data_IF_613593975628
#
_entry.id   IF_613593975628
#
_cell.length_a   1.000
_cell.length_b   1.000
_cell.length_c   1.000
_cell.angle_alpha   90.00
_cell.angle_beta   90.00
_cell.angle_gamma   90.00
#
_symmetry.space_group_name_H-M   'P 1'
#
loop_
_entity.id
_entity.type
_entity.pdbx_description
1 polymer ?
#
# COMPACT_ATOMS: atom_id res chain seq x y z
N UNK A 1 26.09 -6.10 -6.51
CA UNK A 1 24.87 -6.49 -7.16
C UNK A 1 24.29 -6.74 -6.07
N UNK A 2 24.13 -8.27 -5.48
CA UNK A 2 23.55 -8.83 -4.36
C UNK A 2 22.84 -7.84 -3.45
N UNK A 3 23.41 -6.52 -2.99
CA UNK A 3 22.66 -5.41 -2.14
C UNK A 3 21.84 -4.88 -2.66
N UNK A 4 22.10 -4.43 -4.35
CA UNK A 4 20.92 -3.99 -4.62
C UNK A 4 19.86 -4.15 -5.00
N UNK A 5 19.86 -6.02 -5.40
CA UNK A 5 19.23 -6.77 -5.41
C UNK A 5 18.07 -7.12 -4.00
N UNK A 6 18.61 -7.09 -2.93
CA UNK A 6 17.90 -7.79 -1.74
C UNK A 6 17.42 -6.30 -1.28
N UNK A 7 18.29 -4.78 -1.42
CA UNK A 7 17.62 -3.50 -1.01
C UNK A 7 16.10 -2.93 -2.17
N UNK A 8 16.19 -3.80 -3.68
CA UNK A 8 15.19 -3.14 -4.53
C UNK A 8 14.11 -4.44 -3.83
N UNK A 9 14.17 -5.80 -3.65
CA UNK A 9 13.24 -6.88 -2.94
C UNK A 9 12.45 -5.85 -1.99
N UNK A 10 13.59 -5.21 -0.97
CA UNK A 10 12.85 -5.05 0.53
C UNK A 10 12.06 -3.80 -0.07
N UNK A 11 11.98 -2.65 -0.64
CA UNK A 11 11.65 -2.21 -1.29
C UNK A 11 10.64 -2.35 -2.03
N UNK A 12 10.57 -3.01 -3.14
CA UNK A 12 9.60 -3.79 -3.90
C UNK A 12 8.15 -4.54 -2.94
N UNK A 13 8.81 -5.15 -1.90
CA UNK A 13 7.59 -5.73 -0.80
C UNK A 13 6.94 -4.29 -0.08
N UNK A 14 7.54 -3.56 0.28
CA UNK A 14 7.14 -2.75 0.71
C UNK A 14 6.39 -1.97 0.21
N UNK A 15 6.55 -1.31 -1.28
CA UNK A 15 5.64 -0.95 -1.87
C UNK A 15 4.30 -1.76 -1.94
N UNK A 16 4.15 -3.10 -2.33
CA UNK A 16 3.11 -3.94 -2.32
C UNK A 16 2.24 -3.67 -1.18
N UNK A 17 2.58 -3.91 0.15
CA UNK A 17 1.75 -3.03 1.42
C UNK A 17 1.08 -2.03 1.24
N UNK A 18 1.81 -1.43 0.85
CA UNK A 18 1.44 0.14 0.86
C UNK A 18 0.53 0.35 -0.64
N UNK A 19 0.68 -0.26 -1.16
CA UNK A 19 -0.29 -0.55 -2.36
C UNK A 19 -1.53 -1.65 -2.60
N UNK A 20 -0.88 -2.71 -1.65
CA UNK A 20 -1.90 -3.67 -1.59
C UNK A 20 -4.30 -3.54 -1.40
N UNK A 21 -3.87 -2.66 -0.82
CA UNK A 21 -5.14 -1.96 0.17
C UNK A 21 -5.96 -1.41 -1.32
N UNK A 22 -4.92 -0.45 -1.81
CA UNK A 22 -5.62 0.13 -3.41
C UNK A 22 -5.52 -0.96 -4.33
N UNK A 23 -5.17 -1.89 -4.16
CA UNK A 23 -5.16 -3.12 -5.22
C UNK A 23 -6.29 -4.12 -5.07
N UNK A 24 -6.84 -4.29 -3.56
CA UNK A 24 -8.06 -4.83 -3.18
C UNK A 24 -9.09 -3.52 -3.65
N UNK A 25 -9.35 -2.85 -3.02
CA UNK A 25 -10.21 -1.63 -3.47
C UNK A 25 -10.67 -1.08 -4.92
N UNK A 26 -9.71 -1.30 -5.84
CA UNK A 26 -9.32 -1.14 -7.56
C UNK A 26 -9.98 -2.66 -7.92
N UNK A 27 -8.85 -3.31 -7.75
CA UNK A 27 -9.32 -4.57 -8.31
C UNK A 27 -10.51 -5.36 -8.30
N UNK A 28 -11.24 -5.15 -6.93
CA UNK A 28 -12.11 -6.42 -6.54
C UNK A 28 -13.34 -5.13 -6.23
N UNK A 29 -12.84 -4.13 -5.66
CA UNK A 29 -14.49 -3.29 -5.88
C UNK A 29 -14.82 -2.21 -6.72
N UNK A 30 -13.82 -1.92 -7.80
CA UNK A 30 -14.17 -1.06 -9.01
C UNK A 30 -14.13 0.24 -8.19
N UNK A 31 -13.79 0.49 -7.43
CA UNK A 31 -13.40 1.83 -6.54
C UNK A 31 -12.06 2.67 -6.84
N UNK A 32 -11.90 3.90 -7.30
CA UNK A 32 -10.53 4.37 -7.77
C UNK A 32 -10.41 5.46 -6.21
N UNK A 33 -9.67 4.79 -5.03
CA UNK A 33 -9.46 5.59 -3.70
C UNK A 33 -7.91 6.03 -4.02
N UNK A 34 -7.96 7.36 -4.43
CA UNK A 34 -6.46 8.16 -4.65
C UNK A 34 -5.77 8.71 -2.95
N UNK A 35 -6.83 8.45 -2.24
CA UNK A 35 -6.73 8.79 -0.59
C UNK A 35 -6.09 7.64 0.03
N UNK A 36 -5.90 6.50 -0.79
CA UNK A 36 -5.03 5.46 -0.15
C UNK A 36 -3.80 6.01 0.81
N UNK A 37 -3.05 6.62 -0.26
CA UNK A 37 -1.66 6.81 0.74
C UNK A 37 -1.87 7.87 1.85
N UNK A 38 -2.93 8.63 2.30
CA UNK A 38 -3.52 9.55 3.66
C UNK A 38 -3.16 8.24 4.61
N UNK A 39 -3.74 6.90 4.49
CA UNK A 39 -3.92 6.12 5.42
C UNK A 39 -2.67 5.01 5.63
N UNK A 40 -1.75 5.47 4.97
CA UNK A 40 -0.34 4.93 4.86
C UNK A 40 0.57 6.27 5.83
N UNK A 41 0.00 7.43 5.30
CA UNK A 41 0.51 8.42 6.12
C UNK A 41 0.19 8.20 6.98
N UNK A 42 -0.99 8.62 7.87
CA UNK A 42 -1.75 8.46 9.08
C UNK A 42 -1.10 7.03 10.45
N UNK A 43 -0.84 5.77 9.70
CA UNK A 43 -0.57 4.84 10.15
C UNK A 43 1.35 5.06 10.73
N UNK A 44 1.92 6.11 9.80
CA UNK A 44 3.02 6.17 10.14
C UNK A 44 3.30 7.11 10.70
N UNK A 45 2.41 8.51 10.97
CA UNK A 45 2.58 9.44 12.34
C UNK A 45 2.28 8.70 13.75
N UNK A 46 1.31 7.71 13.63
CA UNK A 46 1.09 6.77 14.37
C UNK A 46 2.03 6.82 15.45
N UNK A 47 2.92 5.94 14.39
CA UNK A 47 4.15 5.17 14.45
C UNK A 47 5.46 5.53 15.03
N UNK A 48 5.55 7.22 14.60
CA UNK A 48 6.01 8.68 15.07
C UNK A 48 5.61 8.97 16.59
N UNK A 49 4.27 9.20 16.53
CA UNK A 49 3.94 9.54 18.03
C UNK A 49 3.96 8.43 19.19
N UNK A 50 4.40 7.57 18.83
CA UNK A 50 4.07 6.27 19.59
C UNK A 50 5.57 5.88 20.01
N UNK A 51 6.27 5.76 19.01
CA UNK A 51 7.83 5.62 19.38
C UNK A 51 8.56 6.68 19.68
N UNK A 52 8.76 7.84 19.27
CA UNK A 52 9.51 8.89 19.25
C UNK A 52 9.05 9.64 20.28
N UNK A 53 7.66 9.95 20.68
CA UNK A 53 7.26 10.60 21.74
C UNK A 53 6.86 10.03 22.92
N UNK A 54 5.94 8.57 22.62
CA UNK A 54 5.70 8.17 24.01
C UNK A 54 6.77 6.93 24.45
N UNK A 55 7.47 6.81 23.82
CA UNK A 55 8.85 5.81 23.97
C UNK A 55 8.14 4.31 23.79
N UNK A 56 7.10 4.13 22.79
CA UNK A 56 6.48 2.54 22.92
C UNK A 56 7.35 1.46 22.17
N UNK A 57 7.72 0.61 22.65
CA UNK A 57 8.88 -0.21 21.61
C UNK A 57 7.61 -0.06 20.38
N UNK A 58 8.82 -0.11 18.74
CA UNK A 58 8.75 -0.05 17.70
C UNK A 58 7.81 -1.29 17.31
N UNK A 59 8.25 -2.61 17.59
CA UNK A 59 7.51 -3.77 16.93
C UNK A 59 5.99 -3.58 17.97
N UNK A 60 5.44 -3.01 19.21
CA UNK A 60 4.04 -2.40 19.28
C UNK A 60 3.61 -1.40 18.48
N UNK A 61 4.16 -0.52 17.90
CA UNK A 61 3.58 0.56 17.51
C UNK A 61 2.97 -0.07 16.06
N UNK A 62 3.98 -1.30 15.32
CA UNK A 62 2.97 -1.53 14.13
C UNK A 62 1.79 -2.15 14.23
N UNK A 63 0.91 -2.95 15.19
CA UNK A 63 0.30 -3.57 15.03
C UNK A 63 -1.27 -2.45 15.26
N UNK A 64 -0.50 -1.11 16.86
CA UNK A 64 -1.55 0.14 16.82
C UNK A 64 -1.83 1.45 15.69
N UNK A 65 -0.57 1.07 14.57
CA UNK A 65 -0.44 1.77 13.43
C UNK A 65 -1.75 1.12 12.63
N UNK A 66 -1.98 -0.23 12.10
CA UNK A 66 -2.55 -1.24 11.63
C UNK A 66 -3.79 -0.49 12.29
N UNK A 67 -4.36 -0.96 13.53
CA UNK A 67 -5.54 -0.72 14.18
C UNK A 67 -6.35 0.95 13.95
N UNK A 68 -5.10 2.01 14.42
CA UNK A 68 -5.36 3.35 13.96
C UNK A 68 -6.25 3.65 12.48
N UNK A 69 -5.08 3.03 11.17
CA UNK A 69 -5.43 3.28 9.82
C UNK A 69 -6.67 2.31 9.39
N UNK A 70 -6.72 1.38 10.18
CA UNK A 70 -8.70 0.49 9.60
C UNK A 70 -9.35 1.26 10.31
N UNK A 71 -9.58 1.91 11.72
CA UNK A 71 -10.30 2.34 12.35
C UNK A 71 -10.72 3.60 11.49
N UNK A 72 -9.69 4.20 11.41
CA UNK A 72 -9.66 5.85 10.20
C UNK A 72 -10.46 4.95 8.64
N UNK A 73 -10.09 4.47 8.54
CA UNK A 73 -10.95 3.82 6.96
C UNK A 73 -12.30 3.37 7.47
N UNK A 74 -12.37 2.33 8.43
CA UNK A 74 -13.70 1.87 8.60
C UNK A 74 -14.87 3.28 8.45
N UNK A 75 -14.46 4.08 9.39
CA UNK A 75 -15.33 5.44 9.84
C UNK A 75 -15.52 6.10 8.86
N UNK A 76 -14.31 5.69 8.09
CA UNK A 76 -14.65 7.32 6.55
C UNK A 76 -15.94 6.40 5.47
N UNK A 77 -15.27 5.13 5.43
CA UNK A 77 -16.07 4.13 4.39
C UNK A 77 -17.72 4.57 5.16
N UNK A 78 -17.88 4.05 6.50
CA UNK A 78 -19.30 4.06 6.43
C UNK A 78 -19.91 4.83 6.63
N UNK A 79 -19.10 6.81 6.55
CA UNK A 79 -19.09 8.03 6.68
C UNK A 79 -19.59 8.32 5.42
N UNK A 80 -18.50 8.73 4.55
CA UNK A 80 -18.55 9.08 3.28
C UNK A 80 -18.21 8.26 1.74
N UNK A 81 -17.59 7.07 2.06
CA UNK A 81 -17.12 6.20 0.64
C UNK A 81 -18.67 5.53 0.59
N UNK A 82 -19.45 5.22 1.54
CA UNK A 82 -20.70 4.23 0.97
C UNK A 82 -21.79 5.24 0.00
N UNK A 83 -21.43 6.58 0.36
CA UNK A 83 -22.55 7.30 -0.86
C UNK A 83 -21.58 7.57 -2.43
N UNK A 84 -20.27 7.45 -2.55
CA UNK A 84 -19.58 7.61 -3.86
C UNK A 84 -19.51 6.46 -4.58
N UNK A 85 -19.63 5.30 -3.89
CA UNK A 85 -19.66 3.90 -4.44
C UNK A 85 -20.15 3.98 -5.65
N UNK A 86 -21.81 4.18 -6.09
CA UNK A 86 -22.74 4.41 -7.22
C UNK A 86 -22.30 5.78 -7.96
N UNK A 87 -20.68 6.53 -7.32
CA UNK A 87 -21.12 7.64 -8.32
C UNK A 87 -20.16 7.44 -9.57
N UNK A 88 -19.64 8.01 -10.72
CA UNK A 88 -18.87 8.28 -11.73
C UNK A 88 -17.69 7.71 -11.21
N UNK A 89 -16.64 7.20 -12.08
CA UNK A 89 -15.43 7.28 -11.93
C UNK A 89 -14.61 8.65 -11.76
N UNK A 90 -15.16 9.84 -12.29
CA UNK A 90 -14.76 10.99 -12.49
C UNK A 90 -15.27 11.62 -10.63
N UNK A 91 -16.53 11.42 -10.51
CA UNK A 91 -16.95 11.96 -8.94
C UNK A 91 -15.66 11.39 -7.88
N UNK A 92 -15.60 9.90 -8.04
CA UNK A 92 -14.77 9.13 -7.37
C UNK A 92 -13.84 9.35 -6.88
N UNK A 93 -12.71 9.88 -7.86
CA UNK A 93 -11.17 10.68 -8.09
C UNK A 93 -11.45 11.94 -7.62
N UNK A 94 -12.16 13.05 -7.72
CA UNK A 94 -12.31 14.28 -7.29
C UNK A 94 -13.03 14.23 -5.99
N UNK A 95 -13.86 13.29 -5.15
CA UNK A 95 -14.28 13.23 -3.99
C UNK A 95 -12.56 12.66 -3.24
N UNK A 96 -12.18 11.50 -3.80
CA UNK A 96 -10.64 11.44 -3.09
C UNK A 96 -9.62 12.00 -2.90
N UNK A 97 -9.44 12.77 -4.30
CA UNK A 97 -8.71 14.12 -4.16
C UNK A 97 -8.50 14.62 -3.14
N UNK A 98 -10.02 15.25 -2.62
CA UNK A 98 -10.00 16.49 -1.82
C UNK A 98 -10.49 15.95 -0.75
N UNK A 99 -10.39 14.62 -0.60
CA UNK A 99 -9.55 13.87 0.91
C UNK A 99 -8.39 13.52 1.04
N UNK A 100 -7.32 14.04 -0.03
CA UNK A 100 -6.09 13.54 0.01
C UNK A 100 -5.73 14.85 0.51
N UNK A 101 -6.11 16.25 -0.10
CA UNK A 101 -5.71 17.16 0.23
C UNK A 101 -6.37 17.73 2.05
N UNK A 102 -6.99 17.36 2.20
CA UNK A 102 -7.82 17.95 3.81
C UNK A 102 -6.80 17.04 4.80
N UNK A 103 -6.06 15.65 4.14
CA UNK A 103 -5.40 14.75 5.11
C UNK A 103 -3.43 15.55 4.85
N UNK A 104 -3.98 16.11 4.03
CA UNK A 104 -2.32 16.60 3.76
C UNK A 104 -2.34 18.04 4.97
N UNK A 105 -3.36 18.62 4.97
CA UNK A 105 -3.68 20.13 5.70
C UNK A 105 -3.51 19.57 7.59
N UNK A 106 -4.86 18.39 7.51
CA UNK A 106 -4.88 18.23 8.79
C UNK A 106 -3.33 17.89 9.16
N UNK A 107 -2.44 16.78 8.48
CA UNK A 107 -1.26 16.47 8.75
C UNK A 107 -0.54 17.55 8.66
N UNK A 108 -0.29 18.16 8.03
CA UNK A 108 0.38 19.74 8.28
C UNK A 108 0.72 20.59 9.90
N UNK A 109 -1.01 20.74 10.05
CA UNK A 109 -1.18 21.47 11.38
C UNK A 109 -0.80 20.51 12.42
N UNK A 110 -1.19 18.85 12.32
CA UNK A 110 -0.85 18.46 13.60
C UNK A 110 0.91 18.21 13.99
N UNK A 111 1.02 17.70 12.86
CA UNK A 111 2.70 17.44 13.01
C UNK A 111 3.93 18.48 12.50
N UNK A 112 3.12 19.19 11.55
CA UNK A 112 4.08 20.55 10.97
C UNK A 112 4.11 20.04 9.58
N UNK A 113 5.35 21.29 8.51
CA UNK A 113 5.95 20.58 7.51
C UNK A 113 6.74 19.77 7.56
N UNK A 114 7.57 19.83 8.70
CA UNK A 114 8.85 19.06 8.47
C UNK A 114 9.01 17.75 8.04
N UNK A 115 9.39 16.85 7.27
CA UNK A 115 9.65 15.29 7.22
C UNK A 115 10.56 14.89 8.55
N UNK A 116 9.85 13.91 9.16
CA UNK A 116 10.21 13.05 10.32
C UNK A 116 10.35 11.32 9.96
N UNK A 117 10.89 11.30 10.61
CA UNK A 117 11.83 9.70 10.64
C UNK A 117 11.12 9.02 11.70
N UNK A 118 11.36 7.72 12.04
CA UNK A 118 11.08 6.71 13.17
C UNK A 118 12.21 6.21 13.99
N UNK A 119 12.77 6.58 15.00
CA UNK A 119 13.09 5.67 15.81
C UNK A 119 13.49 4.67 15.66
N UNK A 120 14.38 3.76 14.97
CA UNK A 120 14.32 1.77 14.84
C UNK A 120 15.02 1.75 16.15
N UNK A 121 14.80 0.66 17.11
CA UNK A 121 15.70 0.03 18.03
C UNK A 121 17.19 -0.26 17.19
N UNK A 122 18.07 -0.05 18.43
CA UNK A 122 19.16 -0.12 17.78
C UNK A 122 19.88 -1.67 17.14
N UNK A 123 19.19 -2.47 17.80
CA UNK A 123 19.11 -3.89 17.39
C UNK A 123 18.73 -3.95 15.35
N UNK A 124 18.02 -3.53 15.19
CA UNK A 124 17.66 -3.12 13.78
C UNK A 124 18.38 -2.30 12.95
N UNK A 125 19.51 -1.00 13.75
CA UNK A 125 20.75 -0.62 13.35
C UNK A 125 21.84 -1.24 12.81
N UNK A 126 22.15 -0.56 11.76
CA UNK A 126 23.43 -1.69 11.23
C UNK A 126 23.19 -2.76 10.01
N UNK A 127 23.87 -3.02 9.57
CA UNK A 127 24.32 -4.51 8.73
C UNK A 127 24.58 -5.63 9.02
N UNK A 128 24.18 -6.68 8.69
CA UNK A 128 25.03 -8.06 8.67
C UNK A 128 26.00 -8.42 7.51
N UNK A 129 27.13 -8.46 7.87
CA UNK A 129 27.89 -8.74 6.63
C UNK A 129 28.08 -9.96 6.62
N UNK A 130 27.49 -11.00 5.34
CA UNK A 130 27.95 -12.20 4.71
C UNK A 130 28.53 -12.09 3.96
N UNK A 131 29.53 -12.33 4.09
CA UNK A 131 30.62 -12.76 2.89
C UNK A 131 31.04 -12.14 1.83
N UNK A 132 31.08 -10.26 2.60
CA UNK A 132 31.46 -8.96 1.59
C UNK A 132 30.03 -8.24 1.49
N UNK A 133 28.95 -9.27 1.97
CA UNK A 133 27.33 -8.49 1.28
C UNK A 133 26.78 -7.86 2.68
N UNK A 134 27.11 -6.48 2.80
CA UNK A 134 26.02 -5.79 3.59
C UNK A 134 24.58 -6.08 3.15
N UNK A 135 24.30 -6.77 4.14
CA UNK A 135 22.57 -7.20 4.54
C UNK A 135 21.88 -5.69 5.59
N UNK A 136 21.14 -4.92 5.44
CA UNK A 136 20.37 -3.66 6.14
C UNK A 136 19.29 -4.74 7.38
N UNK A 137 19.42 -4.69 8.27
CA UNK A 137 18.82 -5.24 9.27
C UNK A 137 17.29 -5.32 9.28
N UNK A 138 17.21 -4.15 9.23
CA UNK A 138 15.96 -3.46 8.93
C UNK A 138 15.55 -3.66 7.65
N UNK A 139 16.11 -3.79 6.61
CA UNK A 139 15.38 -4.01 5.66
C UNK A 139 14.91 -5.22 5.49
N UNK A 140 16.04 -6.74 6.14
CA UNK A 140 15.27 -7.96 6.12
C UNK A 140 14.19 -7.89 7.09
N UNK A 141 14.11 -7.27 8.10
CA UNK A 141 12.41 -7.15 8.75
C UNK A 141 11.24 -6.90 7.57
N UNK A 142 11.77 -6.01 7.16
CA UNK A 142 10.40 -5.16 5.95
C UNK A 142 10.28 -6.49 4.95
N UNK A 143 11.40 -7.34 4.64
CA UNK A 143 10.96 -8.52 3.62
C UNK A 143 10.29 -9.67 4.54
N UNK A 144 10.85 -9.60 5.66
CA UNK A 144 9.95 -11.08 6.49
C UNK A 144 8.63 -10.72 7.08
N UNK A 145 8.30 -9.66 7.13
CA UNK A 145 7.10 -8.81 7.69
C UNK A 145 5.91 -8.52 6.32
N UNK A 146 6.61 -7.87 5.20
CA UNK A 146 5.72 -7.84 4.01
C UNK A 146 5.41 -9.51 3.46
N UNK A 147 6.54 -9.88 3.53
CA UNK A 147 6.17 -11.11 2.97
C UNK A 147 5.02 -12.50 3.69
N UNK A 148 5.16 -12.32 5.24
CA UNK A 148 3.90 -12.85 5.94
C UNK A 148 2.77 -12.00 5.48
N UNK A 149 2.75 -10.45 5.27
CA UNK A 149 1.43 -9.88 5.06
C UNK A 149 0.85 -10.43 3.86
N UNK A 150 1.63 -10.43 2.90
CA UNK A 150 1.77 -11.18 1.23
C UNK A 150 1.00 -12.37 1.45
N UNK A 151 1.30 -13.43 2.20
CA UNK A 151 1.01 -14.73 2.22
C UNK A 151 -0.37 -14.48 3.04
N UNK A 152 -0.74 -13.75 4.15
CA UNK A 152 -1.34 -13.93 4.60
C UNK A 152 -2.70 -13.62 4.07
N UNK A 153 -2.60 -12.62 3.52
CA UNK A 153 -3.46 -11.31 2.38
C UNK A 153 -4.09 -12.56 1.43
N UNK A 154 -3.10 -13.22 0.73
CA UNK A 154 -3.61 -14.05 -0.39
C UNK A 154 -4.24 -15.26 0.31
N UNK A 155 -3.84 -15.73 1.55
CA UNK A 155 -4.71 -16.83 2.15
C UNK A 155 -6.10 -16.37 2.70
N UNK A 156 -6.19 -15.04 3.02
CA UNK A 156 -7.51 -14.88 3.27
C UNK A 156 -8.19 -14.64 2.41
N UNK A 157 -8.05 -14.17 0.94
CA UNK A 157 -8.55 -13.66 -0.30
C UNK A 157 -9.23 -15.10 -0.82
N UNK A 158 -7.72 -16.16 -0.95
CA UNK A 158 -8.08 -17.23 -1.60
C UNK A 158 -9.41 -18.19 -1.18
N UNK A 159 -8.60 -18.50 0.67
CA UNK A 159 -9.19 -19.48 1.34
C UNK A 159 -10.16 -18.98 2.17
N UNK A 160 -10.62 -18.45 2.63
CA UNK A 160 -11.43 -17.67 3.48
C UNK A 160 -12.97 -17.16 3.05
N UNK A 161 -14.10 -17.93 4.04
CA UNK A 161 -15.07 -17.51 3.85
C UNK A 161 -15.43 -15.74 3.79
N UNK A 162 -14.68 -14.84 4.51
CA UNK A 162 -14.41 -13.41 4.47
C UNK A 162 -14.33 -13.91 2.43
N UNK A 163 -12.81 -13.86 1.64
CA UNK A 163 -12.75 -13.99 0.70
C UNK A 163 -14.07 -14.02 -0.43
N UNK A 164 -14.43 -15.26 -0.30
CA UNK A 164 -15.56 -16.27 -0.98
C UNK A 164 -16.92 -14.83 -1.19
N UNK A 165 -17.56 -14.72 -0.03
CA UNK A 165 -18.15 -13.72 0.12
C UNK A 165 -17.64 -12.00 -0.40
N UNK A 166 -16.51 -11.86 -0.67
CA UNK A 166 -16.16 -10.81 -1.46
C UNK A 166 -16.03 -10.97 -2.62
N UNK A 167 -15.98 -11.67 -3.31
CA UNK A 167 -15.89 -12.22 -4.36
C UNK A 167 -17.72 -12.08 -5.06
N UNK A 168 -18.36 -12.70 -4.37
CA UNK A 168 -19.40 -12.96 -4.25
C UNK A 168 -20.13 -11.43 -4.48
N UNK A 169 -20.10 -10.99 -3.45
CA UNK A 169 -20.44 -9.66 -3.10
C UNK A 169 -20.23 -8.37 -4.74
N UNK A 170 -18.78 -8.35 -5.00
CA UNK A 170 -18.04 -7.71 -6.32
C UNK A 170 -18.50 -7.93 -7.18
N UNK A 171 -18.75 -9.39 -7.80
CA UNK A 171 -19.38 -9.96 -9.32
C UNK A 171 -21.02 -9.84 -9.06
N UNK A 172 -21.84 -9.95 -8.18
CA UNK A 172 -23.07 -9.26 -8.25
C UNK A 172 -23.88 -9.21 -7.00
N UNK A 173 -23.40 -7.81 -6.47
CA UNK A 173 -24.17 -7.55 -5.12
C UNK A 173 -25.51 -7.25 -5.26
N UNK A 174 -26.34 -7.49 -6.04
CA UNK A 174 -27.52 -8.21 -5.89
C UNK A 174 -27.90 -9.54 -5.92
N UNK A 175 -27.42 -10.29 -6.43
CA UNK A 175 -27.55 -11.83 -6.18
C UNK A 175 -27.02 -12.28 -4.75
N UNK A 176 -25.70 -11.23 -4.34
CA UNK A 176 -24.85 -11.44 -3.08
C UNK A 176 -26.40 -11.39 -1.78
N UNK A 177 -27.36 -10.17 -2.04
CA UNK A 177 -27.98 -9.73 -0.77
C UNK A 177 -28.94 -11.08 -0.86
N UNK A 178 -29.28 -11.12 -2.34
CA UNK A 178 -30.38 -12.43 -2.08
C UNK A 178 -30.09 -13.63 -1.22
N UNK A 179 -28.77 -14.32 -1.21
CA UNK A 179 -28.42 -15.34 -0.78
C UNK A 179 -27.54 -14.64 0.57
N UNK A 180 -28.46 -13.97 1.40
CA UNK A 180 -27.94 -13.55 2.73
C UNK A 180 -26.81 -12.57 3.15
N UNK A 181 -25.69 -12.37 1.94
CA UNK A 181 -24.34 -11.68 2.44
C UNK A 181 -24.69 -10.12 2.64
N UNK A 182 -24.32 -9.53 3.51
CA UNK A 182 -24.61 -8.37 4.23
C UNK A 182 -23.06 -7.33 2.88
N UNK A 183 -23.22 -7.07 2.14
CA UNK A 183 -22.41 -6.55 1.19
C UNK A 183 -21.81 -5.19 1.87
N UNK A 184 -22.60 -4.12 2.46
CA UNK A 184 -22.08 -3.06 2.88
C UNK A 184 -21.10 -3.48 4.00
N UNK A 185 -21.60 -4.39 4.88
CA UNK A 185 -20.02 -5.29 5.72
C UNK A 185 -18.95 -5.82 5.38
N UNK A 186 -19.14 -6.39 4.60
CA UNK A 186 -17.98 -6.69 3.60
C UNK A 186 -17.10 -6.04 2.80
N UNK A 187 -18.10 -4.97 2.53
CA UNK A 187 -17.19 -3.88 1.53
C UNK A 187 -16.45 -2.56 2.78
N UNK A 188 -17.13 -2.66 3.98
CA UNK A 188 -16.65 -1.53 5.13
C UNK A 188 -15.01 -2.55 5.42
N UNK A 189 -15.75 -3.98 6.10
CA UNK A 189 -14.03 -4.51 6.34
C UNK A 189 -13.09 -4.70 5.71
N UNK A 190 -13.08 -4.76 4.31
CA UNK A 190 -12.44 -4.96 3.18
C UNK A 190 -11.65 -3.57 2.98
N UNK A 191 -12.71 -2.48 3.51
CA UNK A 191 -11.97 -1.43 2.91
C UNK A 191 -10.74 -0.79 4.41
N UNK A 192 -11.63 -0.99 5.59
CA UNK A 192 -11.35 -1.36 6.81
C UNK A 192 -9.37 -1.63 6.78
N UNK A 193 -9.72 -3.14 6.50
CA UNK A 193 -8.11 -3.55 6.37
C UNK A 193 -7.40 -3.40 5.09
N UNK A 194 -7.59 -2.88 4.45
CA UNK A 194 -6.88 -2.35 3.33
C UNK A 194 -6.01 -0.40 3.57
N UNK A 195 -7.02 -0.10 3.96
CA UNK A 195 -6.65 1.01 5.07
C UNK A 195 -5.60 0.27 6.18
N UNK A 196 -6.22 -0.23 7.02
CA UNK A 196 -4.96 -0.90 7.54
C UNK A 196 -3.49 -1.49 7.26
N UNK A 197 -3.58 -2.18 6.48
CA UNK A 197 -2.49 -2.58 5.71
C UNK A 197 -1.48 -0.98 5.17
N UNK A 198 -1.93 -0.32 4.18
CA UNK A 198 -1.46 0.46 4.20
C UNK A 198 -0.70 1.42 4.99
N UNK A 199 -1.49 1.56 6.20
CA UNK A 199 -1.10 2.24 7.56
C UNK A 199 -0.24 1.20 8.27
N UNK A 200 -0.11 -0.08 8.13
CA UNK A 200 1.25 -0.77 8.74
C UNK A 200 2.53 -0.88 7.20
N UNK A 201 2.50 -0.32 6.21
CA UNK A 201 3.11 -0.25 5.18
C UNK A 201 3.76 1.21 5.42
N UNK A 202 2.87 2.32 5.77
CA UNK A 202 3.47 3.65 6.39
C UNK A 202 4.53 3.62 7.05
N UNK A 203 3.91 2.61 7.96
CA UNK A 203 4.50 2.86 9.66
C UNK A 203 6.16 1.44 9.43
N UNK A 204 6.13 0.56 8.87
CA UNK A 204 7.23 0.19 8.24
C UNK A 204 8.06 1.38 7.01
N UNK A 205 7.64 1.97 6.47
CA UNK A 205 8.21 2.85 5.23
C UNK A 205 8.65 4.09 6.01
N UNK A 206 8.59 4.49 7.35
CA UNK A 206 8.55 5.73 7.82
C UNK A 206 10.38 5.79 8.43
N UNK A 207 10.83 4.94 8.17
CA UNK A 207 12.61 5.05 8.82
C UNK A 207 12.84 5.08 7.37
N UNK A 208 12.73 4.38 6.33
CA UNK A 208 13.30 4.42 5.14
C UNK A 208 12.68 6.05 3.75
N UNK A 209 11.70 6.29 3.87
CA UNK A 209 11.23 7.21 3.15
C UNK A 209 10.48 8.02 3.92
N UNK A 210 10.96 8.45 4.82
CA UNK A 210 10.24 9.89 6.02
C UNK A 210 8.70 9.91 5.88
N UNK A 211 8.43 10.68 6.59
CA UNK A 211 7.19 11.18 6.61
C UNK A 211 7.08 12.74 6.52
N UNK A 212 6.22 13.19 5.28
CA UNK A 212 6.18 14.66 5.51
C UNK A 212 4.10 14.61 5.20
N UNK A 213 3.85 15.96 5.37
CA UNK A 213 2.04 15.95 4.83
C UNK A 213 2.38 16.01 3.22
N UNK A 214 2.98 16.09 2.20
CA UNK A 214 2.94 15.48 0.74
C UNK A 214 3.09 14.13 0.82
N UNK A 215 3.38 13.17 2.01
CA UNK A 215 3.86 12.07 1.36
C UNK A 215 2.24 11.09 0.56
N UNK A 216 1.35 12.05 1.00
CA UNK A 216 0.12 11.06 -0.21
C UNK A 216 0.17 11.27 -1.33
N UNK A 217 0.15 12.47 -1.97
CA UNK A 217 0.49 13.06 -3.38
C UNK A 217 1.57 12.51 -3.64
N UNK A 218 2.89 12.21 -3.12
CA UNK A 218 4.19 11.95 -3.55
C UNK A 218 3.63 10.02 -4.01
N UNK A 219 3.42 9.33 -3.07
CA UNK A 219 3.20 8.30 -3.59
C UNK A 219 2.32 7.92 -3.99
N UNK A 220 1.28 8.27 -4.13
CA UNK A 220 -0.25 7.87 -4.80
C UNK A 220 0.20 6.99 -6.08
N UNK A 221 1.37 8.11 -7.01
CA UNK A 221 1.33 7.39 -8.18
C UNK A 221 2.24 5.82 -8.43
N UNK A 222 2.90 5.69 -7.64
CA UNK A 222 3.42 4.92 -7.09
C UNK A 222 2.72 3.73 -6.67
N UNK A 223 1.34 3.61 -6.24
CA UNK A 223 0.55 2.79 -5.47
C UNK A 223 -0.23 2.33 -7.11
N UNK A 224 -0.42 3.65 -7.59
CA UNK A 224 -1.35 3.13 -9.04
C UNK A 224 -0.28 2.40 -9.95
N UNK A 225 0.68 3.17 -10.26
CA UNK A 225 1.83 2.37 -11.02
C UNK A 225 1.89 0.84 -10.36
N UNK A 226 2.09 0.07 -9.30
CA UNK A 226 2.11 -1.07 -8.98
C UNK A 226 0.76 -1.96 -9.25
N UNK A 227 -0.81 -1.23 -9.20
CA UNK A 227 -1.74 -1.97 -9.45
C UNK A 227 -1.72 -1.71 -10.93
N UNK A 228 -1.45 -0.83 -11.75
CA UNK A 228 -2.31 -0.48 -13.10
C UNK A 228 -0.82 -1.71 -13.84
N UNK A 229 0.29 -1.82 -13.39
CA UNK A 229 1.92 -2.92 -13.91
C UNK A 229 1.11 -4.00 -13.45
N UNK A 230 0.93 -4.42 -12.35
CA UNK A 230 0.53 -5.39 -11.86
C UNK A 230 -0.53 -5.85 -12.75
N UNK A 231 -1.84 -5.50 -12.65
CA UNK A 231 -3.40 -5.62 -13.28
C UNK A 231 -3.85 -5.76 -12.01
N UNK A 232 -5.34 -5.72 -12.31
CA UNK A 232 -6.29 -5.29 -11.58
C UNK A 232 -7.16 -6.63 -11.14
N UNK A 233 -7.13 -7.85 -11.77
CA UNK A 233 -7.74 -9.27 -12.18
C UNK A 233 -7.30 -10.05 -10.80
N UNK A 234 -5.72 -9.89 -10.42
CA UNK A 234 -5.45 -10.57 -9.12
C UNK A 234 -4.80 -9.61 -8.21
N UNK A 235 -4.09 -10.30 -7.17
CA UNK A 235 -3.24 -9.58 -5.99
C UNK A 235 -1.95 -10.13 -6.02
N UNK A 236 -2.11 -11.28 -6.74
CA UNK A 236 -0.62 -11.80 -7.20
C UNK A 236 0.06 -10.95 -8.18
N UNK A 237 -0.24 -10.27 -9.46
CA UNK A 237 0.37 -9.52 -10.35
C UNK A 237 0.60 -8.37 -9.67
N UNK A 238 -0.04 -7.37 -8.80
CA UNK A 238 0.46 -6.06 -8.21
C UNK A 238 1.91 -6.44 -7.17
N UNK A 239 1.73 -7.71 -7.04
CA UNK A 239 2.92 -8.04 -5.87
C UNK A 239 4.28 -8.48 -6.78
N UNK A 240 4.00 -9.02 -8.12
CA UNK A 240 5.14 -9.29 -9.00
C UNK A 240 5.70 -8.01 -9.50
N UNK A 241 4.76 -7.43 -9.82
CA UNK A 241 5.09 -5.84 -10.25
C UNK A 241 5.78 -4.74 -9.32
N UNK A 242 5.26 -5.13 -8.40
CA UNK A 242 5.91 -4.41 -6.73
C UNK A 242 7.81 -4.68 -7.01
N UNK A 243 7.90 -5.68 -7.20
CA UNK A 243 9.34 -6.05 -7.32
C UNK A 243 9.80 -5.83 -7.96
N UNK A 244 9.29 -6.05 -9.10
CA UNK A 244 10.31 -5.58 -10.49
C UNK A 244 10.42 -4.05 -11.02
N UNK A 245 9.04 -3.32 -10.06
CA UNK A 245 9.34 -2.11 -10.01
C UNK A 245 10.71 -1.19 -8.89
N UNK A 246 10.39 -2.29 -7.77
CA UNK A 246 11.28 -2.09 -6.65
C UNK A 246 12.67 -2.03 -6.67
N UNK A 247 13.33 -3.78 -7.66
CA UNK A 247 14.42 -3.57 -8.13
C UNK A 247 14.97 -2.41 -9.36
N UNK A 248 14.13 -1.97 -10.27
CA UNK A 248 14.64 -1.40 -11.16
C UNK A 248 14.50 0.25 -10.22
N UNK A 249 13.21 0.98 -9.25
CA UNK A 249 13.96 1.83 -8.90
C UNK A 249 15.24 1.75 -8.35
N UNK A 250 15.54 1.06 -7.46
CA UNK A 250 16.77 1.36 -6.57
C UNK A 250 17.88 1.00 -7.49
N UNK A 251 18.02 0.42 -8.49
CA UNK A 251 19.12 -0.15 -9.36
C UNK A 251 18.91 0.84 -10.49
N UNK A 252 18.39 1.68 -10.68
CA UNK A 252 17.99 3.27 -11.51
C UNK A 252 19.15 4.12 -10.78
N UNK A 253 18.45 4.40 -9.24
CA UNK A 253 18.83 5.72 -8.36
C UNK A 253 20.11 5.09 -8.71
N UNK A 254 21.06 3.61 -8.57
CA UNK A 254 22.11 3.65 -8.24
C UNK A 254 23.11 3.51 -8.84
N UNK A 255 22.67 3.21 -10.65
CA UNK A 255 23.45 3.45 -11.77
C UNK A 255 23.37 4.51 -12.58
N UNK A 256 22.36 5.16 -12.09
CA UNK A 256 22.24 6.40 -13.01
C UNK A 256 21.66 7.36 -11.91
N UNK A 257 21.90 7.97 -11.09
CA UNK A 257 21.44 8.97 -9.60
C UNK A 257 20.32 9.85 -10.57
N UNK A 258 20.96 10.50 -12.00
CA UNK A 258 20.23 11.40 -12.47
C UNK A 258 18.81 11.24 -13.28
N UNK A 259 19.52 10.03 -13.56
CA UNK A 259 17.42 9.56 -14.37
C UNK A 259 17.11 8.51 -13.41
N UNK A 260 17.66 7.93 -11.68
CA UNK A 260 17.02 6.98 -11.23
C UNK A 260 15.59 7.13 -11.01
N UNK A 261 15.30 7.92 -10.77
CA UNK A 261 13.35 8.84 -10.33
C UNK A 261 12.88 8.36 -11.62
N UNK A 262 13.25 8.56 -13.34
CA UNK A 262 12.60 8.52 -14.28
C UNK A 262 12.40 6.96 -14.37
N UNK A 263 13.02 5.97 -13.86
CA UNK A 263 12.98 4.20 -14.31
C UNK A 263 11.71 3.67 -14.18
N UNK A 264 10.97 4.34 -12.92
CA UNK A 264 9.90 3.61 -12.33
C UNK A 264 8.68 4.11 -13.59
N UNK A 265 8.61 5.04 -13.92
CA UNK A 265 8.06 5.91 -14.82
C UNK A 265 8.08 5.05 -16.29
N UNK A 266 9.35 5.05 -16.72
CA UNK A 266 9.86 4.37 -17.89
C UNK A 266 9.19 2.89 -17.79
N UNK A 267 9.25 1.99 -16.88
CA UNK A 267 8.69 0.84 -16.79
C UNK A 267 7.23 0.36 -16.88
N UNK A 268 6.52 1.42 -16.20
CA UNK A 268 5.10 1.84 -16.52
C UNK A 268 4.78 1.75 -17.57
N UNK A 269 5.40 3.12 -18.65
CA UNK A 269 4.58 3.77 -19.88
C UNK A 269 5.42 2.01 -20.88
N UNK A 270 6.63 1.61 -20.65
CA UNK A 270 6.67 0.32 -21.75
C UNK A 270 5.77 -0.70 -21.44
N UNK A 271 5.64 -1.28 -19.87
CA UNK A 271 4.90 -2.28 -19.52
C UNK A 271 3.23 -1.56 -20.17
N UNK A 272 2.26 -0.81 -20.29
CA UNK A 272 1.17 -0.27 -20.51
C UNK A 272 1.25 0.38 -21.85
N UNK A 273 2.60 0.28 -22.68
CA UNK A 273 2.20 0.18 -24.17
C UNK A 273 2.33 -1.19 -24.39
N UNK A 274 2.65 -2.44 -23.77
CA UNK A 274 2.69 -3.56 -24.49
C UNK A 274 1.79 -4.47 -23.92
N UNK A 275 1.29 -4.23 -22.84
CA UNK A 275 0.51 -5.14 -21.94
C UNK A 275 -0.64 -4.09 -21.45
N UNK A 276 -1.45 -2.85 -21.93
CA UNK A 276 -2.57 -2.00 -21.71
C UNK A 276 -3.14 -2.95 -20.28
N UNK A 277 -3.66 -4.07 -20.32
CA UNK A 277 -4.92 -4.28 -18.82
C UNK A 277 -3.10 -4.66 -17.74
N UNK A 278 -2.20 -4.79 -18.11
CA UNK A 278 -0.90 -5.00 -16.89
C UNK A 278 -0.32 -6.44 -17.03
N UNK A 279 0.53 -6.56 -16.61
CA UNK A 279 1.34 -7.91 -16.77
C UNK A 279 0.57 -9.50 -16.69
N UNK A 280 -0.19 -9.23 -15.42
CA UNK A 280 -0.21 -10.56 -14.73
C UNK A 280 -1.87 -10.60 -15.21
N UNK A 281 -2.87 -9.72 -15.76
CA UNK A 281 -3.83 -10.05 -15.91
C UNK A 281 -4.09 -10.95 -17.08
N UNK A 282 -5.43 -11.40 -16.61
CA UNK A 282 -6.10 -12.80 -17.47
C UNK A 282 -6.65 -12.35 -18.60
N UNK A 283 -5.58 -12.33 -20.03
CA UNK A 283 -6.79 -12.15 -21.07
C UNK A 283 -8.10 -12.54 -20.90
N UNK A 284 -8.82 -11.66 -20.90
CA UNK A 284 -10.49 -12.14 -21.49
C UNK A 284 -10.70 -12.93 -22.56
N UNK A 285 -10.59 -14.57 -22.22
CA UNK A 285 -11.29 -14.78 -23.45
C UNK A 285 -12.18 -14.39 -24.06
N UNK A 286 -12.22 -13.52 -25.51
CA UNK A 286 -13.20 -12.92 -26.00
C UNK A 286 -14.08 -14.28 -26.67
#
# INVERSE_FOLDING_TARGET
MLTILFDGIAYGMLLFVLASGLAVTLGLMNFINLAHGSFAMAGGYVTVLLVNRLGVPFYASLPLAFLASAVIGFVLERTLYVHVYRKSHLDQVLFTIGLVFMSVAAADYVMGSSQVFVQVPSSLQGQFDISGIGIGRYRLLIIVICGLLTVALQFILAYTRFGSRLRAAVDDSRVARGLGINVNWVFALTFAFGSGLAGLGGALGAEILGLDPTFPLKFMIYFLIVVTVGGTSSITGPFLASLVLGIGDVAGKYYVPTLGSFVIYTIMIVVLIWRPQGLFSRAASR
#
